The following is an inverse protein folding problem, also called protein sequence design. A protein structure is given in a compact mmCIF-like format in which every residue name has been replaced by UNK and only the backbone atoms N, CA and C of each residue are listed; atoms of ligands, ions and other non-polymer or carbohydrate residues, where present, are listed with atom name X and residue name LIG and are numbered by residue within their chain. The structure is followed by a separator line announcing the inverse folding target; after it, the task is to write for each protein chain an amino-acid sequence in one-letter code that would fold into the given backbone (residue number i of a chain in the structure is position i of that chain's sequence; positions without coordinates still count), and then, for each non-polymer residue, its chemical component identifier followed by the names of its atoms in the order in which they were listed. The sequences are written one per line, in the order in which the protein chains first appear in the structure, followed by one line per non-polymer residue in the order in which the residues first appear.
data_IF_210197859690
#
_entry.id   IF_210197859690
#
_cell.length_a   1.000
_cell.length_b   1.000
_cell.length_c   1.000
_cell.angle_alpha   90.00
_cell.angle_beta   90.00
_cell.angle_gamma   90.00
#
_symmetry.space_group_name_H-M   'P 1'
#
loop_
_entity.id
_entity.type
_entity.pdbx_description
1 polymer ?
#
# COMPACT_ATOMS: atom_id res chain seq x y z
N UNK A 1 10.70 23.32 15.84
CA UNK A 1 10.09 24.47 14.82
C UNK A 1 10.59 24.20 13.26
N UNK A 2 10.10 23.52 12.24
CA UNK A 2 9.92 23.64 10.64
C UNK A 2 9.06 24.54 10.50
N UNK A 3 9.24 25.90 10.59
CA UNK A 3 8.15 26.95 10.27
C UNK A 3 8.56 27.34 8.66
N UNK A 4 7.08 27.08 8.16
CA UNK A 4 6.64 27.31 6.91
C UNK A 4 7.64 27.89 5.30
N UNK A 5 7.89 27.04 4.70
CA UNK A 5 8.74 27.31 3.10
C UNK A 5 8.09 26.52 2.22
N UNK A 6 7.38 25.22 2.28
CA UNK A 6 7.65 24.28 0.79
C UNK A 6 6.09 24.53 0.43
N UNK A 7 5.10 25.39 0.64
CA UNK A 7 3.80 25.13 0.69
C UNK A 7 3.64 26.62 -0.82
N UNK A 8 4.78 27.16 -0.87
CA UNK A 8 5.09 28.67 -2.34
C UNK A 8 4.88 28.53 -3.45
N UNK A 9 5.69 27.11 -3.39
CA UNK A 9 6.45 27.26 -5.04
C UNK A 9 5.13 26.80 -5.67
N UNK A 10 4.47 26.56 -5.31
CA UNK A 10 3.45 25.19 -6.21
C UNK A 10 2.42 26.64 -7.24
N UNK A 11 1.92 27.52 -6.22
CA UNK A 11 0.76 28.42 -6.95
C UNK A 11 1.47 29.57 -8.14
N UNK A 12 2.94 29.26 -8.41
CA UNK A 12 3.22 30.49 -9.37
C UNK A 12 3.30 29.91 -10.72
N UNK A 13 2.98 28.27 -10.90
CA UNK A 13 2.97 27.95 -12.04
C UNK A 13 1.68 27.18 -12.36
N UNK A 14 0.59 27.12 -11.35
CA UNK A 14 -0.72 26.32 -11.45
C UNK A 14 -1.10 26.59 -13.17
N UNK A 15 -0.82 27.43 -13.83
CA UNK A 15 -1.47 27.53 -15.01
C UNK A 15 -0.83 27.05 -16.21
N UNK A 16 0.68 26.22 -16.06
CA UNK A 16 1.48 25.22 -17.13
C UNK A 16 1.10 23.91 -16.71
N UNK A 17 0.57 23.61 -15.99
CA UNK A 17 0.24 22.28 -15.29
C UNK A 17 -0.75 21.75 -16.14
N UNK A 18 -1.01 20.67 -16.72
CA UNK A 18 -2.17 19.45 -17.64
C UNK A 18 -3.21 19.66 -16.12
N UNK A 19 -4.14 19.78 -16.59
CA UNK A 19 -5.26 19.71 -16.31
C UNK A 19 -5.52 18.12 -15.39
N UNK A 20 -6.12 17.80 -14.32
CA UNK A 20 -6.09 17.17 -13.26
C UNK A 20 -7.20 15.74 -14.35
N UNK A 21 -6.93 14.58 -13.98
CA UNK A 21 -7.74 13.76 -14.84
C UNK A 21 -9.27 13.59 -13.53
N UNK A 22 -10.37 13.78 -14.70
CA UNK A 22 -11.42 14.41 -13.90
C UNK A 22 -13.05 12.77 -14.44
N UNK A 23 -13.83 12.17 -13.74
CA UNK A 23 -14.54 10.96 -13.98
C UNK A 23 -15.38 11.65 -14.81
N UNK A 24 -15.55 12.55 -15.28
CA UNK A 24 -16.42 13.53 -16.44
C UNK A 24 -15.72 13.23 -17.83
N UNK A 25 -14.33 12.56 -18.01
CA UNK A 25 -14.01 12.14 -18.88
C UNK A 25 -14.19 10.79 -19.47
N UNK A 26 -15.55 11.08 -20.53
CA UNK A 26 -16.24 9.77 -21.12
C UNK A 26 -14.97 8.79 -21.80
N UNK A 27 -15.52 7.33 -21.14
CA UNK A 27 -14.24 6.32 -21.69
C UNK A 27 -13.24 6.27 -20.63
N UNK A 28 -12.90 7.19 -19.98
CA UNK A 28 -12.04 7.25 -19.37
C UNK A 28 -11.65 6.21 -17.82
N UNK A 29 -10.33 5.61 -17.56
CA UNK A 29 -10.29 5.15 -16.09
C UNK A 29 -10.80 5.67 -14.91
N UNK A 30 -11.02 6.81 -15.16
CA UNK A 30 -11.24 7.63 -13.75
C UNK A 30 -12.93 7.32 -13.72
N UNK A 31 -13.71 7.51 -15.36
CA UNK A 31 -14.87 7.36 -14.76
C UNK A 31 -15.18 5.67 -14.61
N UNK A 32 -14.24 5.20 -14.77
CA UNK A 32 -14.64 3.53 -14.76
C UNK A 32 -14.67 3.46 -13.30
N UNK A 33 -13.91 4.33 -12.57
CA UNK A 33 -13.49 4.23 -11.59
C UNK A 33 -14.50 4.52 -10.47
N UNK A 34 -15.29 5.58 -10.72
CA UNK A 34 -16.00 6.30 -9.81
C UNK A 34 -17.94 5.98 -9.83
N UNK A 35 -17.53 5.31 -11.22
CA UNK A 35 -19.03 4.70 -11.77
C UNK A 35 -19.48 3.56 -11.13
N UNK A 36 -17.85 2.90 -11.56
CA UNK A 36 -18.34 1.19 -11.28
C UNK A 36 -17.37 0.61 -9.70
N UNK A 37 -16.32 0.56 -10.06
CA UNK A 37 -15.39 0.36 -8.81
C UNK A 37 -15.71 0.84 -7.32
N UNK A 38 -15.41 2.26 -7.11
CA UNK A 38 -16.15 2.79 -5.93
C UNK A 38 -17.78 2.16 -5.41
N UNK A 39 -18.80 2.12 -5.89
CA UNK A 39 -19.88 1.72 -5.41
C UNK A 39 -19.20 -0.13 -5.22
N UNK A 40 -18.71 -0.85 -5.84
CA UNK A 40 -18.34 -2.25 -5.43
C UNK A 40 -17.17 -2.28 -4.09
N UNK A 41 -17.11 -1.74 -4.16
CA UNK A 41 -16.10 -1.50 -3.20
C UNK A 41 -16.90 -1.58 -1.81
N UNK A 42 -17.47 -0.60 -1.78
CA UNK A 42 -19.04 -0.58 -0.48
C UNK A 42 -19.81 -1.73 -0.50
N UNK A 43 -19.84 -2.18 -2.01
CA UNK A 43 -20.90 -3.29 -2.03
C UNK A 43 -20.00 -4.75 -0.97
N UNK A 44 -18.86 -5.02 -1.34
CA UNK A 44 -18.17 -5.61 -0.63
C UNK A 44 -17.35 -5.59 1.10
N UNK A 45 -17.42 -4.24 1.63
CA UNK A 45 -17.39 -3.79 2.81
C UNK A 45 -18.50 -4.58 3.41
N UNK A 46 -19.85 -3.93 2.79
CA UNK A 46 -21.10 -4.53 3.62
C UNK A 46 -20.80 -6.09 3.37
N UNK A 47 -20.43 -7.02 2.58
CA UNK A 47 -20.44 -8.12 2.64
C UNK A 47 -20.09 -9.15 3.44
N UNK A 48 -18.31 -8.51 3.56
CA UNK A 48 -16.93 -9.00 4.23
C UNK A 48 -17.28 -9.10 5.63
N UNK A 49 -18.12 -7.96 6.50
CA UNK A 49 -17.85 -7.05 7.76
C UNK A 49 -19.17 -7.32 8.28
N UNK A 50 -19.28 -7.26 9.69
CA UNK A 50 -20.40 -7.76 10.45
C UNK A 50 -20.73 -6.69 11.15
N UNK A 51 -21.45 -5.11 10.57
CA UNK A 51 -22.05 -3.60 10.76
C UNK A 51 -22.63 -3.89 11.88
N UNK A 52 -23.28 -2.73 13.01
CA UNK A 52 -24.47 -2.57 13.25
C UNK A 52 -25.16 -1.85 12.45
N UNK A 53 -26.31 -1.82 12.31
CA UNK A 53 -27.50 -1.23 11.38
C UNK A 53 -27.43 0.21 10.85
N UNK A 54 -26.73 0.96 11.93
CA UNK A 54 -26.79 2.52 11.89
C UNK A 54 -25.25 2.46 10.94
N UNK A 55 -24.17 2.06 10.70
CA UNK A 55 -22.99 1.65 9.84
C UNK A 55 -23.43 1.72 8.80
N UNK A 56 -24.23 0.04 8.61
CA UNK A 56 -24.64 -0.26 7.07
C UNK A 56 -25.67 0.87 6.55
N UNK A 57 -26.63 1.38 7.08
CA UNK A 57 -27.14 2.55 6.49
C UNK A 57 -25.92 3.62 6.35
N UNK A 58 -25.29 4.19 6.95
CA UNK A 58 -24.13 5.18 6.75
C UNK A 58 -23.22 4.90 5.07
N UNK A 59 -22.89 3.56 5.14
CA UNK A 59 -22.31 3.07 4.08
C UNK A 59 -23.24 3.11 2.54
N UNK A 60 -24.45 2.44 2.54
CA UNK A 60 -25.44 2.60 1.50
C UNK A 60 -25.73 4.26 1.34
N UNK A 61 -25.79 4.66 2.39
CA UNK A 61 -26.37 6.69 1.58
C UNK A 61 -25.32 6.84 0.97
N UNK A 62 -23.49 6.57 1.34
CA UNK A 62 -22.21 7.00 0.55
C UNK A 62 -22.57 6.21 -0.98
N UNK A 63 -22.90 4.88 -1.11
CA UNK A 63 -22.97 4.32 -1.89
C UNK A 63 -23.93 4.92 -2.84
N UNK A 64 -25.22 5.40 -3.01
CA UNK A 64 -26.26 5.69 -3.27
C UNK A 64 -25.53 7.43 -3.74
N UNK A 65 -25.00 8.06 -3.44
CA UNK A 65 -24.31 9.41 -3.73
C UNK A 65 -23.68 8.97 -4.94
N UNK A 66 -22.81 7.74 -5.45
CA UNK A 66 -21.91 7.71 -6.55
C UNK A 66 -22.58 7.51 -7.45
N UNK A 67 -22.47 8.00 -8.81
CA UNK A 67 -21.77 9.06 -9.10
C UNK A 67 -21.95 10.61 -8.99
N UNK A 68 -22.92 10.52 -9.00
CA UNK A 68 -24.27 11.87 -9.28
C UNK A 68 -24.58 12.95 -8.12
N UNK A 69 -23.94 12.56 -7.24
CA UNK A 69 -24.25 13.02 -5.91
C UNK A 69 -23.20 14.24 -5.71
N UNK A 70 -23.17 15.09 -4.60
CA UNK A 70 -22.46 16.23 -4.66
C UNK A 70 -21.21 15.90 -3.46
N UNK A 71 -20.00 16.33 -3.47
CA UNK A 71 -19.04 16.25 -2.43
C UNK A 71 -20.08 17.21 -1.41
N UNK A 72 -19.36 16.21 0.25
CA UNK A 72 -20.46 17.12 1.14
C UNK A 72 -18.72 17.36 2.22
N UNK A 73 -19.94 18.01 3.34
CA UNK A 73 -18.53 17.96 4.68
C UNK A 73 -18.41 17.06 5.12
N UNK A 74 -17.46 16.66 6.40
CA UNK A 74 -17.35 15.48 7.11
C UNK A 74 -17.98 15.97 8.50
N UNK A 75 -18.63 15.06 9.02
CA UNK A 75 -19.21 15.39 10.09
C UNK A 75 -18.70 15.00 11.39
N UNK A 76 -17.63 14.44 11.14
CA UNK A 76 -17.23 13.73 12.61
C UNK A 76 -15.57 14.93 12.95
N UNK A 77 -16.07 16.22 13.19
CA UNK A 77 -15.29 17.18 13.60
C UNK A 77 -14.10 17.02 14.57
N UNK A 78 -14.24 16.12 15.61
CA UNK A 78 -13.36 15.84 16.59
C UNK A 78 -12.34 15.51 15.98
N UNK A 79 -11.99 14.64 14.61
CA UNK A 79 -10.66 13.71 14.30
C UNK A 79 -9.77 14.63 14.09
N UNK A 80 -8.41 14.40 14.50
CA UNK A 80 -7.42 15.42 13.87
C UNK A 80 -6.95 15.72 12.83
N UNK A 81 -7.57 14.80 11.74
CA UNK A 81 -7.28 15.08 10.08
C UNK A 81 -8.59 16.18 9.75
N UNK A 82 -9.21 16.48 10.38
CA UNK A 82 -10.36 17.39 10.25
C UNK A 82 -10.60 18.72 9.15
N UNK A 83 -9.75 19.54 10.52
CA UNK A 83 -9.53 20.75 9.78
C UNK A 83 -8.33 20.71 8.42
N UNK A 84 -7.78 20.08 8.10
CA UNK A 84 -7.24 19.76 6.82
C UNK A 84 -8.48 19.43 5.90
N UNK A 85 -9.34 18.29 6.45
CA UNK A 85 -10.17 18.20 4.98
C UNK A 85 -11.34 19.24 4.81
N UNK A 86 -11.37 19.85 5.64
CA UNK A 86 -12.17 20.69 5.33
C UNK A 86 -11.91 22.12 4.50
N UNK A 87 -10.61 22.11 4.47
CA UNK A 87 -9.76 23.34 3.36
C UNK A 87 -9.89 22.76 1.80
N UNK A 88 -10.15 20.89 2.02
CA UNK A 88 -9.73 20.42 0.41
C UNK A 88 -11.26 20.10 0.12
N UNK A 89 -12.10 20.02 1.21
CA UNK A 89 -13.33 19.91 0.43
C UNK A 89 -14.26 21.16 -0.16
N UNK A 90 -14.01 22.07 0.61
CA UNK A 90 -14.42 24.02 0.56
C UNK A 90 -14.90 24.15 -1.02
N UNK A 91 -13.63 24.01 -1.73
CA UNK A 91 -13.36 24.11 -3.15
C UNK A 91 -14.51 23.62 -4.41
N UNK A 92 -15.29 22.62 -3.63
CA UNK A 92 -15.53 21.14 -4.23
C UNK A 92 -17.19 20.73 -3.65
N UNK A 93 -17.52 22.04 -2.34
CA UNK A 93 -18.80 21.23 -2.04
C UNK A 93 -20.39 21.77 -2.93
N UNK A 94 -20.43 21.46 -4.27
CA UNK A 94 -21.00 21.38 -4.67
C UNK A 94 -20.79 20.93 -6.40
N UNK A 95 -19.93 20.46 -6.45
CA UNK A 95 -19.56 19.27 -7.52
C UNK A 95 -20.08 18.21 -7.65
N UNK A 96 -20.57 17.40 -8.58
CA UNK A 96 -20.56 15.54 -8.20
C UNK A 96 -19.05 15.01 -8.41
N UNK A 97 -18.93 14.23 -7.81
CA UNK A 97 -18.17 13.17 -8.04
C UNK A 97 -17.27 13.09 -8.90
N UNK A 98 -17.95 12.98 -10.31
CA UNK A 98 -17.41 13.20 -11.49
C UNK A 98 -16.66 14.41 -11.99
N UNK A 99 -16.91 15.14 -11.61
CA UNK A 99 -16.23 16.78 -12.07
C UNK A 99 -15.36 17.23 -11.39
N UNK A 100 -14.95 16.76 -10.10
CA UNK A 100 -13.71 16.87 -8.79
C UNK A 100 -12.25 16.43 -9.52
N UNK A 101 -11.35 16.35 -9.50
CA UNK A 101 -9.87 15.66 -9.57
C UNK A 101 -10.09 14.11 -9.08
N UNK A 102 -10.07 13.71 -9.96
CA UNK A 102 -10.16 12.07 -9.86
C UNK A 102 -9.45 11.49 -7.94
N UNK A 103 -8.31 12.20 -7.80
CA UNK A 103 -7.05 11.23 -6.95
C UNK A 103 -7.65 12.60 -5.76
N UNK A 104 -8.76 13.55 -5.74
CA UNK A 104 -9.30 13.67 -4.74
C UNK A 104 -10.67 13.21 -4.38
N UNK A 105 -11.80 13.01 -5.43
CA UNK A 105 -12.65 11.87 -5.41
C UNK A 105 -12.56 10.71 -4.68
N UNK A 106 -11.27 10.07 -5.11
CA UNK A 106 -10.97 8.68 -4.50
C UNK A 106 -10.10 8.91 -3.33
N UNK A 107 -9.80 9.61 -2.86
CA UNK A 107 -9.36 9.81 -1.55
C UNK A 107 -9.93 10.13 -0.55
N UNK A 108 -11.06 10.91 -1.26
CA UNK A 108 -12.63 11.78 0.02
C UNK A 108 -13.10 10.61 0.12
N UNK A 109 -13.79 9.33 -1.20
CA UNK A 109 -14.45 8.29 -0.99
C UNK A 109 -13.79 7.42 0.36
N UNK A 110 -12.58 7.16 0.30
CA UNK A 110 -12.19 6.31 1.35
C UNK A 110 -12.47 6.84 2.83
N UNK A 111 -12.19 8.36 2.98
CA UNK A 111 -12.49 9.33 4.52
C UNK A 111 -13.49 9.06 4.81
N UNK A 112 -14.48 8.79 3.44
CA UNK A 112 -16.13 8.87 3.95
C UNK A 112 -16.21 7.72 4.29
N UNK A 113 -15.44 6.22 3.86
CA UNK A 113 -15.79 5.05 4.28
C UNK A 113 -15.50 5.02 5.76
N UNK A 114 -13.73 5.91 5.96
CA UNK A 114 -13.56 6.16 7.52
C UNK A 114 -14.26 6.68 8.30
N UNK A 115 -14.97 7.43 8.31
CA UNK A 115 -16.06 8.41 8.69
C UNK A 115 -17.43 7.33 9.31
N UNK A 116 -18.07 6.69 8.26
CA UNK A 116 -18.29 5.73 8.16
C UNK A 116 -19.01 4.16 9.34
N UNK A 117 -17.93 4.03 9.15
CA UNK A 117 -17.45 2.59 9.71
C UNK A 117 -17.03 3.45 11.46
N UNK A 118 -16.79 4.73 11.31
CA UNK A 118 -16.25 5.24 12.90
C UNK A 118 -14.88 4.60 13.52
N UNK A 119 -14.09 4.60 12.47
CA UNK A 119 -12.83 3.78 12.39
C UNK A 119 -12.08 4.46 13.14
N UNK A 120 -11.90 6.01 13.40
CA UNK A 120 -10.73 6.58 14.59
C UNK A 120 -11.71 6.86 16.25
N UNK A 121 -12.64 5.78 16.49
CA UNK A 121 -13.36 5.38 17.39
C UNK A 121 -13.03 3.81 17.88
N UNK A 122 -13.37 3.27 16.75
CA UNK A 122 -13.61 1.73 17.08
C UNK A 122 -12.69 0.79 16.62
N UNK A 123 -11.39 2.09 15.87
CA UNK A 123 -10.22 1.05 15.18
C UNK A 123 -10.07 -0.17 14.26
N UNK A 124 -11.53 0.06 13.79
CA UNK A 124 -11.94 -1.39 13.05
C UNK A 124 -11.41 -1.37 11.53
N UNK A 125 -10.86 -1.75 11.32
CA UNK A 125 -10.23 -2.15 9.50
C UNK A 125 -11.54 -2.57 8.72
N UNK A 126 -12.06 -1.92 7.74
CA UNK A 126 -13.12 -2.61 6.75
C UNK A 126 -12.71 -3.64 6.14
N UNK A 127 -11.12 -3.23 5.72
CA UNK A 127 -10.22 -4.17 4.40
C UNK A 127 -9.78 -5.31 5.49
N UNK A 128 -9.39 -5.38 6.94
CA UNK A 128 -9.22 -6.15 7.39
C UNK A 128 -9.18 -7.95 6.76
N UNK A 129 -10.18 -8.13 6.42
CA UNK A 129 -10.50 -9.39 6.06
C UNK A 129 -9.98 -9.47 4.73
N UNK A 130 -10.00 -8.49 3.63
CA UNK A 130 -9.33 -8.79 2.39
C UNK A 130 -7.88 -8.75 2.45
N UNK A 131 -7.58 -8.22 3.13
CA UNK A 131 -5.95 -7.74 3.55
C UNK A 131 -5.35 -9.20 3.84
N UNK A 132 -6.28 -10.04 5.37
CA UNK A 132 -5.65 -11.47 5.50
C UNK A 132 -5.73 -12.43 4.63
N UNK A 133 -7.16 -12.22 3.70
CA UNK A 133 -7.24 -13.48 2.90
C UNK A 133 -6.15 -13.21 1.92
N UNK A 134 -5.52 -12.00 1.32
CA UNK A 134 -4.53 -11.57 0.36
C UNK A 134 -3.10 -12.68 0.92
N UNK A 135 -2.59 -12.49 2.22
CA UNK A 135 -1.38 -13.09 3.03
C UNK A 135 -1.82 -14.44 2.87
N UNK A 136 -2.98 -15.05 3.02
CA UNK A 136 -3.64 -16.55 3.38
C UNK A 136 -3.27 -17.03 2.28
N UNK A 137 -3.66 -16.65 1.07
CA UNK A 137 -3.55 -17.27 0.00
C UNK A 137 -2.01 -17.36 -0.80
N UNK A 138 -1.34 -16.47 -0.51
CA UNK A 138 0.03 -16.29 -1.10
C UNK A 138 1.04 -17.01 -0.38
N UNK A 139 0.39 -18.08 0.37
CA UNK A 139 1.60 -18.63 1.06
C UNK A 139 2.68 -19.44 0.06
N UNK A 140 2.13 -20.07 -0.80
CA UNK A 140 3.20 -20.88 -1.60
C UNK A 140 4.47 -19.35 -1.90
N UNK A 141 4.34 -18.39 -2.52
CA UNK A 141 5.29 -17.58 -3.18
C UNK A 141 6.32 -17.10 -1.45
N UNK A 142 5.57 -16.81 -0.92
CA UNK A 142 5.80 -16.50 0.94
C UNK A 142 6.84 -17.63 1.15
N UNK A 143 6.49 -19.04 1.10
CA UNK A 143 7.79 -20.19 0.97
C UNK A 143 8.82 -20.05 0.37
N UNK A 144 8.62 -19.79 -1.44
CA UNK A 144 9.40 -19.66 -1.96
C UNK A 144 10.93 -18.82 -1.57
N UNK A 145 10.38 -17.16 -1.57
CA UNK A 145 11.19 -16.04 -1.34
C UNK A 145 11.68 -16.22 -0.08
N UNK A 146 11.18 -16.81 1.11
CA UNK A 146 11.76 -16.99 2.48
C UNK A 146 12.70 -17.98 2.17
N UNK A 147 12.64 -18.81 0.99
CA UNK A 147 13.49 -19.73 1.36
C UNK A 147 15.04 -19.39 0.33
N UNK A 148 14.39 -18.34 -0.35
CA UNK A 148 15.77 -17.96 -1.12
C UNK A 148 16.74 -16.85 -0.03
N UNK A 149 16.09 -16.06 0.37
CA UNK A 149 16.39 -15.22 1.53
C UNK A 149 17.59 -16.19 2.72
N UNK A 150 16.80 -17.22 3.34
CA UNK A 150 17.57 -18.24 3.88
C UNK A 150 18.75 -18.74 3.38
N UNK A 151 18.72 -18.77 1.98
CA UNK A 151 19.61 -19.79 0.85
C UNK A 151 21.08 -18.55 1.07
N UNK A 152 20.64 -17.70 1.14
CA UNK A 152 21.31 -16.19 0.63
C UNK A 152 22.30 -16.15 2.61
N UNK A 153 21.70 -16.88 3.54
CA UNK A 153 22.46 -16.79 5.00
C UNK A 153 22.94 -17.83 5.05
N UNK A 154 22.37 -19.05 4.74
CA UNK A 154 23.42 -20.71 4.47
C UNK A 154 24.40 -20.70 3.76
N UNK A 155 24.53 -20.05 2.65
CA UNK A 155 25.49 -19.81 1.78
C UNK A 155 27.10 -19.05 2.23
N UNK A 156 26.58 -18.45 3.27
CA UNK A 156 27.84 -17.72 3.90
C UNK A 156 28.73 -16.84 3.14
N UNK A 157 29.94 -17.02 2.73
CA UNK A 157 31.09 -16.34 1.77
C UNK A 157 30.69 -17.20 0.65
N UNK A 158 30.06 -18.08 0.09
CA UNK A 158 28.99 -18.11 -1.27
C UNK A 158 28.57 -17.73 -1.19
N UNK A 159 27.72 -17.00 -0.61
CA UNK A 159 26.05 -16.14 -1.15
C UNK A 159 26.45 -15.00 -2.42
N UNK A 160 25.13 -14.85 -3.12
CA UNK A 160 25.88 -13.98 -4.19
C UNK A 160 26.29 -12.85 -3.94
N UNK A 161 26.65 -12.25 -4.71
CA UNK A 161 26.75 -10.49 -4.68
C UNK A 161 26.04 -9.30 -4.07
N UNK A 162 25.91 -8.85 -3.40
CA UNK A 162 25.20 -7.30 -2.69
C UNK A 162 24.44 -7.06 -3.92
N UNK A 163 24.94 -6.93 -4.97
CA UNK A 163 24.51 -6.27 -5.90
C UNK A 163 23.50 -7.13 -6.63
N UNK A 164 23.64 -8.50 -6.48
CA UNK A 164 22.45 -9.91 -7.19
C UNK A 164 21.50 -9.52 -6.12
N UNK A 165 21.64 -9.89 -4.79
CA UNK A 165 20.83 -10.01 -4.09
C UNK A 165 19.51 -8.87 -3.41
N UNK A 166 20.11 -7.66 -3.85
CA UNK A 166 19.70 -6.16 -4.17
C UNK A 166 18.38 -6.27 -4.99
N UNK A 167 19.28 -6.58 -6.37
CA UNK A 167 18.60 -6.61 -7.30
C UNK A 167 17.29 -7.42 -7.53
N UNK A 168 17.22 -8.88 -6.95
CA UNK A 168 16.22 -9.74 -6.45
C UNK A 168 15.51 -8.99 -5.79
N UNK A 169 15.68 -8.85 -4.80
CA UNK A 169 14.82 -7.78 -3.35
C UNK A 169 13.96 -6.92 -3.79
N UNK A 170 14.77 -6.38 -4.86
CA UNK A 170 13.99 -4.73 -5.61
C UNK A 170 12.71 -5.42 -6.64
N UNK A 171 12.97 -6.56 -7.72
CA UNK A 171 12.56 -7.04 -8.20
C UNK A 171 11.26 -7.74 -7.61
N UNK A 172 11.14 -8.86 -6.46
CA UNK A 172 10.22 -9.49 -5.58
C UNK A 172 9.36 -8.34 -5.15
N UNK A 173 10.04 -7.21 -4.52
CA UNK A 173 9.05 -6.11 -3.68
C UNK A 173 8.29 -5.67 -5.44
N UNK A 174 9.02 -5.15 -6.47
CA UNK A 174 8.09 -4.58 -7.84
C UNK A 174 6.75 -5.26 -8.07
N UNK A 175 7.11 -7.03 -8.25
CA UNK A 175 6.43 -7.51 -8.72
C UNK A 175 5.23 -8.08 -7.65
N UNK A 176 5.88 -7.80 -6.42
CA UNK A 176 4.73 -8.36 -5.36
C UNK A 176 3.05 -8.17 -5.43
N UNK A 177 3.24 -6.89 -5.51
CA UNK A 177 2.17 -5.91 -6.06
C UNK A 177 1.42 -6.73 -7.30
N UNK A 178 1.56 -7.47 -8.13
CA UNK A 178 0.82 -8.74 -8.63
C UNK A 178 -0.17 -9.21 -8.58
N UNK A 179 0.93 -9.81 -7.49
CA UNK A 179 0.10 -10.75 -6.57
C UNK A 179 -1.13 -10.52 -5.81
N UNK A 180 -1.93 -8.96 -5.46
CA UNK A 180 -3.01 -7.59 -5.37
C UNK A 180 -3.96 -8.60 -5.87
N UNK A 181 -4.83 -8.82 -5.27
CA UNK A 181 -6.15 -9.27 -5.80
C UNK A 181 -7.34 -7.96 -5.96
N UNK A 182 -7.05 -7.14 -5.59
CA UNK A 182 -7.80 -5.87 -5.42
C UNK A 182 -7.78 -5.60 -6.57
N UNK A 183 -6.98 -5.33 -7.70
CA UNK A 183 -7.29 -4.84 -9.07
C UNK A 183 -7.86 -5.77 -10.25
N UNK A 184 -8.69 -7.49 -9.76
CA UNK A 184 -9.29 -8.25 -10.58
C UNK A 184 -10.35 -8.99 -10.12
N UNK A 185 -11.57 -8.75 -11.11
CA UNK A 185 -12.70 -8.55 -10.86
C UNK A 185 -13.16 -9.96 -10.73
N UNK A 186 -13.60 -10.67 -9.75
CA UNK A 186 -14.51 -11.72 -9.27
C UNK A 186 -14.10 -12.27 -10.65
N UNK A 187 -15.00 -12.54 -11.43
CA UNK A 187 -15.06 -13.30 -12.61
C UNK A 187 -14.06 -13.00 -13.77
N UNK A 188 -12.93 -12.33 -13.90
CA UNK A 188 -11.97 -12.61 -14.46
C UNK A 188 -11.13 -13.68 -14.83
N UNK A 189 -10.86 -14.55 -15.48
CA UNK A 189 -10.53 -15.46 -16.12
C UNK A 189 -8.87 -15.08 -16.34
N UNK A 190 -7.79 -15.65 -15.13
CA UNK A 190 -5.91 -15.08 -15.65
C UNK A 190 -6.02 -14.58 -14.79
N UNK A 191 -5.59 -14.28 -13.77
CA UNK A 191 -4.31 -13.51 -13.05
C UNK A 191 -3.06 -14.00 -13.74
N UNK A 192 -2.54 -12.73 -14.38
CA UNK A 192 -0.68 -13.07 -14.68
C UNK A 192 -0.18 -13.27 -13.78
N UNK A 193 -0.25 -14.62 -13.52
CA UNK A 193 0.75 -14.98 -13.15
C UNK A 193 2.53 -14.92 -13.82
N UNK A 194 3.00 -13.91 -13.58
CA UNK A 194 4.46 -13.60 -13.79
C UNK A 194 5.24 -14.48 -12.94
N UNK A 195 4.69 -15.81 -12.48
CA UNK A 195 5.61 -16.44 -11.36
C UNK A 195 7.12 -17.15 -11.63
N UNK A 196 7.16 -16.79 -13.47
CA UNK A 196 8.31 -16.90 -13.88
C UNK A 196 9.22 -15.66 -14.49
N UNK A 197 10.13 -15.56 -13.15
CA UNK A 197 11.22 -14.60 -13.10
C UNK A 197 11.64 -14.29 -14.37
N UNK A 198 11.37 -15.56 -15.00
CA UNK A 198 12.79 -15.66 -16.42
C UNK A 198 12.63 -14.23 -17.63
N UNK A 199 11.41 -13.87 -17.46
CA UNK A 199 11.16 -12.52 -18.48
C UNK A 199 10.65 -11.41 -17.75
N UNK A 200 10.56 -11.09 -16.63
CA UNK A 200 10.21 -10.28 -15.93
C UNK A 200 10.49 -9.16 -16.21
N UNK A 201 12.26 -8.97 -16.27
CA UNK A 201 12.66 -7.50 -16.90
C UNK A 201 12.69 -6.48 -18.84
N UNK A 202 11.85 -7.86 -18.88
CA UNK A 202 10.98 -7.51 -20.58
C UNK A 202 10.00 -6.78 -19.96
N UNK A 203 9.38 -6.64 -19.08
CA UNK A 203 8.14 -6.15 -18.77
C UNK A 203 8.28 -4.68 -18.16
N UNK A 204 9.39 -4.28 -18.19
CA UNK A 204 9.87 -3.22 -17.31
C UNK A 204 10.44 -2.12 -18.73
N UNK A 205 9.34 -0.65 -18.59
CA UNK A 205 9.48 0.17 -19.24
C UNK A 205 10.36 1.48 -19.32
N UNK A 206 10.55 1.63 -17.69
CA UNK A 206 12.12 1.99 -17.10
C UNK A 206 12.52 1.30 -16.21
N UNK A 207 13.75 1.65 -15.93
CA UNK A 207 14.42 0.64 -15.12
C UNK A 207 15.92 1.56 -14.47
N UNK A 208 15.81 2.21 -13.20
CA UNK A 208 16.68 2.82 -12.66
C UNK A 208 17.51 1.74 -11.56
N UNK A 209 17.04 0.62 -11.39
CA UNK A 209 17.34 -0.03 -10.29
C UNK A 209 19.42 -0.27 -10.61
N UNK A 210 19.82 -0.05 -11.44
CA UNK A 210 21.05 0.13 -11.30
C UNK A 210 21.65 0.96 -10.69
N UNK A 211 21.71 2.12 -10.89
CA UNK A 211 21.68 3.49 -9.95
C UNK A 211 21.65 3.20 -8.39
N UNK A 212 20.50 3.12 -7.85
CA UNK A 212 20.00 2.67 -6.70
C UNK A 212 21.10 1.54 -6.25
N UNK A 213 21.58 0.25 -6.82
CA UNK A 213 22.10 -0.68 -6.32
C UNK A 213 23.75 -0.11 -6.44
N UNK A 214 23.96 0.63 -7.13
CA UNK A 214 25.22 1.58 -7.24
C UNK A 214 25.60 1.96 -5.54
N UNK A 215 24.61 2.79 -5.63
CA UNK A 215 24.25 3.88 -4.75
C UNK A 215 24.17 3.55 -3.29
N UNK A 216 23.76 2.34 -2.97
CA UNK A 216 23.70 1.28 -1.95
C UNK A 216 24.87 0.41 -1.97
N UNK A 217 25.63 0.00 -2.94
CA UNK A 217 26.96 -0.35 -3.07
C UNK A 217 27.89 0.10 -2.77
N UNK A 218 28.15 1.13 -3.09
CA UNK A 218 29.24 2.30 -3.34
C UNK A 218 30.19 2.36 -1.42
N UNK A 219 31.15 1.52 -0.82
CA UNK A 219 31.89 1.57 0.11
C UNK A 219 31.02 0.44 0.99
N UNK A 220 30.94 1.53 2.26
CA UNK A 220 29.99 0.05 3.00
C UNK A 220 28.75 0.40 3.62
N UNK A 221 27.93 0.66 2.38
CA UNK A 221 26.94 0.76 2.31
C UNK A 221 26.24 2.35 3.25
N UNK A 222 24.66 2.21 2.72
CA UNK A 222 24.50 3.76 3.62
C UNK A 222 23.84 3.63 4.89
N UNK A 223 23.34 4.93 5.29
CA UNK A 223 23.00 5.12 6.87
C UNK A 223 21.68 4.89 7.05
N UNK A 224 20.86 4.94 5.85
CA UNK A 224 18.78 5.02 6.27
C UNK A 224 18.48 4.90 4.41
N UNK A 225 17.33 3.89 4.98
CA UNK A 225 16.72 3.55 3.32
C UNK A 225 15.15 3.92 3.95
N UNK A 226 14.30 4.51 4.04
CA UNK A 226 12.85 5.11 3.71
C UNK A 226 11.74 4.03 2.70
N UNK A 227 11.19 3.64 3.21
CA UNK A 227 10.20 2.78 1.99
C UNK A 227 9.17 3.35 2.35
N UNK A 228 8.37 4.05 1.38
CA UNK A 228 6.47 3.99 1.51
C UNK A 228 5.62 3.17 0.76
N UNK A 229 4.88 2.38 1.97
CA UNK A 229 4.80 1.13 1.49
C UNK A 229 2.99 1.45 0.83
N UNK A 230 3.05 0.44 -0.10
CA UNK A 230 1.66 0.32 -0.63
C UNK A 230 0.80 -0.36 0.07
N UNK A 231 0.60 -2.01 -0.26
CA UNK A 231 0.02 -2.65 -0.01
C UNK A 231 0.42 -4.21 0.91
N UNK A 232 -1.12 -4.28 1.19
CA UNK A 232 -0.65 -5.67 2.78
C UNK A 232 -1.04 -7.03 1.92
N UNK A 233 -0.48 -7.94 2.32
CA UNK A 233 -0.60 -9.31 1.78
C UNK A 233 1.13 -9.36 1.20
N UNK A 234 1.26 -10.05 -0.07
CA UNK A 234 2.10 -10.54 -0.67
C UNK A 234 3.37 -9.62 -0.47
N UNK A 235 2.75 -8.42 -1.02
CA UNK A 235 3.82 -6.96 -1.42
C UNK A 235 4.08 -6.52 -0.29
N UNK A 236 4.11 -6.49 0.61
CA UNK A 236 4.08 -5.75 2.10
C UNK A 236 5.07 -7.27 2.39
N UNK A 237 5.08 -8.29 2.62
CA UNK A 237 5.97 -9.17 2.63
C UNK A 237 7.12 -9.37 1.49
N UNK A 238 6.94 -9.26 0.61
CA UNK A 238 8.40 -8.77 -0.60
C UNK A 238 9.27 -7.00 0.22
N UNK A 239 8.52 -6.48 0.47
CA UNK A 239 9.48 -5.21 0.90
C UNK A 239 10.02 -5.54 1.91
N UNK A 240 9.31 -6.19 2.89
CA UNK A 240 10.04 -6.58 4.39
C UNK A 240 10.68 -7.76 4.18
N UNK A 241 11.35 -8.70 3.15
CA UNK A 241 12.02 -9.04 2.66
C UNK A 241 13.43 -8.56 2.44
N UNK A 242 12.85 -7.38 1.07
CA UNK A 242 13.82 -6.39 0.72
C UNK A 242 14.75 -5.48 1.75
N UNK A 243 13.61 -5.17 3.03
CA UNK A 243 14.12 -4.21 4.46
C UNK A 243 15.17 -5.54 4.80
N UNK A 244 14.90 -6.75 5.47
CA UNK A 244 15.63 -7.91 6.06
C UNK A 244 16.75 -7.85 5.16
N UNK A 245 17.28 -8.29 3.55
CA UNK A 245 18.25 -8.37 2.52
C UNK A 245 19.20 -6.75 3.12
N UNK A 246 18.52 -5.70 3.26
CA UNK A 246 19.21 -4.68 3.22
C UNK A 246 20.06 -4.46 4.64
N UNK A 247 18.96 -4.96 5.75
CA UNK A 247 19.52 -5.09 7.29
C UNK A 247 20.51 -6.05 7.55
N UNK A 248 20.20 -7.35 7.47
CA UNK A 248 20.74 -8.81 7.42
C UNK A 248 22.50 -8.05 6.72
N UNK A 249 22.42 -7.98 5.48
CA UNK A 249 23.84 -7.98 4.74
C UNK A 249 24.46 -6.91 5.24
N UNK A 250 24.59 -5.73 6.14
CA UNK A 250 24.71 -4.71 6.52
C UNK A 250 25.15 -3.60 4.82
N UNK A 251 23.82 -3.86 4.18
CA UNK A 251 23.64 -2.94 3.26
C UNK A 251 23.57 -1.53 3.49
N UNK A 252 22.22 -1.75 4.74
CA UNK A 252 21.64 -0.02 5.53
C UNK A 252 21.76 -0.73 6.77
N UNK A 253 22.39 0.79 7.54
CA UNK A 253 22.29 0.63 9.27
C UNK A 253 20.88 0.67 9.51
N UNK A 254 19.72 1.49 8.57
CA UNK A 254 18.60 1.20 9.28
C UNK A 254 17.72 1.48 8.16
N UNK A 255 16.48 1.00 8.19
CA UNK A 255 15.01 1.34 7.34
C UNK A 255 14.02 1.36 8.24
N UNK A 256 13.46 2.77 7.38
CA UNK A 256 12.71 2.97 8.11
C UNK A 256 11.36 2.86 7.01
N UNK A 257 10.00 2.10 7.41
CA UNK A 257 8.63 1.97 7.05
C UNK A 257 7.77 2.90 6.85
N UNK A 258 7.26 3.28 6.13
CA UNK A 258 6.09 4.42 6.27
C UNK A 258 4.55 3.98 5.75
N UNK A 259 3.76 3.97 6.84
CA UNK A 259 2.42 2.85 6.41
C UNK A 259 1.64 4.40 6.46
N UNK A 260 0.37 3.84 6.01
CA UNK A 260 -0.93 5.13 5.93
C UNK A 260 -1.21 5.65 7.39
N UNK A 261 -1.82 6.12 7.96
CA UNK A 261 -2.60 6.60 9.22
C UNK A 261 -3.74 5.71 9.64
N UNK A 262 -4.00 5.70 8.73
CA UNK A 262 -5.58 4.87 8.69
C UNK A 262 -5.81 3.86 7.20
N UNK A 263 -7.03 2.85 7.28
CA UNK A 263 -7.47 2.07 6.40
C UNK A 263 -7.60 3.08 4.87
N UNK A 264 -7.00 2.78 3.88
CA UNK A 264 -7.17 3.51 2.44
C UNK A 264 -6.74 2.54 1.26
N UNK A 265 -7.70 2.92 0.12
CA UNK A 265 -7.17 2.15 -0.95
C UNK A 265 -7.66 0.21 -0.82
N UNK A 266 -8.46 -0.17 0.03
CA UNK A 266 -8.61 -1.34 0.30
C UNK A 266 -7.26 -1.82 0.92
N UNK A 267 -6.17 -2.24 0.31
CA UNK A 267 -5.30 -3.08 0.47
C UNK A 267 -3.43 -2.47 1.36
N UNK A 268 -3.93 -0.85 1.37
CA UNK A 268 -2.82 0.03 1.93
C UNK A 268 -2.64 -0.18 3.03
N UNK A 269 -1.24 -0.60 3.72
CA UNK A 269 -0.66 -1.32 4.43
C UNK A 269 -1.25 0.08 5.39
N UNK A 270 -1.64 0.11 6.86
CA UNK A 270 -1.56 0.17 8.38
C UNK A 270 -0.56 -0.12 9.18
N UNK A 271 -0.22 1.07 10.44
CA UNK A 271 0.91 -0.02 11.16
C UNK A 271 0.61 -1.66 11.69
N UNK A 272 -0.90 -2.08 12.05
CA UNK A 272 -1.51 -2.98 12.63
C UNK A 272 -1.03 -4.24 11.45
N UNK A 273 -1.07 -3.56 10.08
CA UNK A 273 -0.77 -4.81 9.50
C UNK A 273 0.77 -5.48 9.45
N UNK A 274 1.83 -4.57 9.75
CA UNK A 274 3.36 -4.75 9.53
C UNK A 274 2.99 -5.76 10.82
N UNK A 275 2.89 -5.48 12.25
CA UNK A 275 2.66 -6.28 13.39
C UNK A 275 2.11 -7.51 13.21
N UNK A 276 0.76 -7.65 12.23
CA UNK A 276 0.02 -9.12 11.82
C UNK A 276 1.01 -9.74 11.11
N UNK A 277 1.57 -9.18 10.53
CA UNK A 277 2.17 -10.26 9.04
C UNK A 277 3.55 -10.56 9.30
N UNK A 278 4.47 -9.80 10.46
CA UNK A 278 5.72 -10.36 10.73
C UNK A 278 5.57 -11.03 12.26
N UNK A 279 4.23 -11.02 12.72
CA UNK A 279 3.69 -12.31 13.50
C UNK A 279 2.68 -13.60 12.84
N UNK A 280 2.41 -13.73 11.91
CA UNK A 280 2.53 -14.74 10.86
C UNK A 280 3.43 -15.30 10.74
N UNK A 281 4.17 -14.79 10.18
CA UNK A 281 5.77 -15.17 9.62
C UNK A 281 6.63 -15.79 10.54
N UNK A 282 6.34 -15.70 12.20
CA UNK A 282 7.50 -15.91 12.62
C UNK A 282 6.51 -17.32 13.69
N UNK A 283 4.88 -17.15 13.30
CA UNK A 283 3.86 -18.80 13.73
C UNK A 283 4.26 -19.58 12.29
N UNK A 284 4.91 -19.63 11.52
CA UNK A 284 5.16 -20.58 10.36
C UNK A 284 5.78 -21.67 10.61
N UNK A 285 4.83 -22.82 9.95
CA UNK A 285 5.65 -24.18 10.12
C UNK A 285 6.85 -23.71 9.55
N UNK A 286 6.61 -23.71 8.14
CA UNK A 286 8.11 -23.33 7.27
C UNK A 286 8.69 -23.18 8.01
N UNK A 287 10.02 -23.41 8.12
CA UNK A 287 11.63 -22.76 8.97
C UNK A 287 12.25 -21.50 8.19
N UNK A 288 12.13 -22.10 6.89
CA UNK A 288 12.68 -20.37 6.45
C UNK A 288 11.65 -19.07 6.55
N UNK A 289 10.63 -19.18 6.60
CA UNK A 289 9.32 -18.26 6.43
C UNK A 289 9.48 -17.85 7.81
N UNK A 290 9.51 -18.94 8.99
CA UNK A 290 10.03 -18.51 10.82
C UNK A 290 10.86 -17.91 10.97
N UNK A 291 12.12 -18.20 10.25
CA UNK A 291 13.53 -17.32 10.31
C UNK A 291 13.54 -15.99 10.13
N UNK A 292 12.70 -15.84 9.10
CA UNK A 292 12.64 -15.01 8.42
C UNK A 292 11.60 -13.58 9.26
N UNK A 293 10.55 -14.24 9.40
CA UNK A 293 9.59 -13.68 10.69
C UNK A 293 10.53 -13.29 12.02
N UNK A 294 10.99 -14.09 12.30
CA UNK A 294 11.90 -13.37 13.57
C UNK A 294 13.08 -12.40 13.21
N UNK A 295 14.35 -12.66 12.13
CA UNK A 295 14.85 -11.45 11.68
C UNK A 295 14.18 -10.34 12.25
N UNK A 296 12.91 -10.10 10.97
CA UNK A 296 12.35 -9.21 10.90
C UNK A 296 11.90 -8.26 12.73
N UNK A 297 11.50 -8.86 13.33
CA UNK A 297 11.44 -8.89 14.84
C UNK A 297 12.62 -8.40 15.90
N UNK A 298 13.65 -9.03 15.07
CA UNK A 298 15.04 -8.37 15.55
C UNK A 298 15.03 -7.21 15.57
N UNK A 299 15.19 -7.19 13.69
CA UNK A 299 15.38 -5.71 13.07
C UNK A 299 14.68 -4.35 13.97
N UNK A 300 12.92 -5.23 14.63
CA UNK A 300 12.26 -4.10 14.93
C UNK A 300 12.75 -3.57 16.51
N UNK A 301 13.36 -4.68 17.11
CA UNK A 301 14.05 -4.58 18.94
C UNK A 301 14.90 -4.11 18.75
N UNK A 302 15.91 -4.22 18.06
CA UNK A 302 16.91 -3.16 17.92
C UNK A 302 17.03 -1.96 17.21
N UNK A 303 15.72 -1.56 16.47
CA UNK A 303 15.29 -0.38 16.20
C UNK A 303 16.13 0.00 15.05
N UNK A 304 16.85 -1.25 13.98
CA UNK A 304 17.33 -1.22 12.82
C UNK A 304 16.19 -0.84 11.70
N UNK A 305 15.06 -1.64 11.87
CA UNK A 305 13.72 -1.53 11.36
C UNK A 305 13.05 -0.93 12.16
N UNK A 306 12.25 0.25 11.89
CA UNK A 306 11.18 1.23 12.45
C UNK A 306 9.88 1.33 11.60
#
# INVERSE_FOLDING_TARGET
MFTGSTVTIIKENASKLPSPIRGSDRGSWAQSTIVKRLPEIIDRILKDNDFNPGTIEELKLLRNELPEGTIQRLRDSSTADFGEWESYITPYESSTWLEVPWFFAEVYFYRRIIEAVDYFHTGKDPFFHQKKQGLLQTQPAIRRFAGVLQSWIDSGEKRPSPEIMIQDAILNALWGNQADLSLWPADGEVSPSHQNLQNVQDHLLADDSGDIIRLITDGTGVERIDILLDNAGYELVSDLGLADTLLTHGLASRVVLHVKAHPVFVSDVIETDIRETIGALRKAQDEAVRNFGIRLEEHLLSGRLS
#
